data_IF_535078715826
#
_entry.id   IF_535078715826
#
_cell.length_a   1.000
_cell.length_b   1.000
_cell.length_c   1.000
_cell.angle_alpha   90.00
_cell.angle_beta   90.00
_cell.angle_gamma   90.00
#
_symmetry.space_group_name_H-M   'P 1'
#
loop_
_entity.id
_entity.type
_entity.pdbx_description
1 polymer ?
#
# COMPACT_ATOMS: atom_id res chain seq x y z
N UNK A 1 3.39 -26.50 -11.18
CA UNK A 1 3.13 -25.99 -9.99
C UNK A 1 3.96 -26.18 -8.96
N UNK A 2 4.24 -27.39 -8.83
CA UNK A 2 5.20 -27.97 -7.75
C UNK A 2 6.80 -27.92 -8.32
N UNK A 3 7.09 -27.65 -9.59
CA UNK A 3 8.64 -27.79 -9.87
C UNK A 3 8.72 -26.01 -9.52
N UNK A 4 7.81 -25.13 -10.15
CA UNK A 4 7.87 -23.93 -9.35
C UNK A 4 8.20 -23.69 -8.16
N UNK A 5 7.36 -24.23 -7.19
CA UNK A 5 7.37 -24.02 -5.56
C UNK A 5 8.77 -24.57 -5.18
N UNK A 6 9.60 -25.76 -6.26
CA UNK A 6 11.15 -26.63 -5.99
C UNK A 6 11.98 -25.38 -6.22
N UNK A 7 12.19 -25.11 -7.37
CA UNK A 7 12.99 -23.88 -7.66
C UNK A 7 13.17 -22.89 -6.74
N UNK A 8 12.48 -22.11 -6.11
CA UNK A 8 12.15 -21.05 -5.70
C UNK A 8 12.45 -21.00 -4.16
N UNK A 9 12.17 -22.66 -3.56
CA UNK A 9 12.83 -23.33 -2.28
C UNK A 9 14.19 -23.30 -2.56
N UNK A 10 15.04 -23.48 -3.63
CA UNK A 10 16.21 -23.89 -4.31
C UNK A 10 17.22 -22.32 -4.34
N UNK A 11 16.26 -21.64 -4.77
CA UNK A 11 16.93 -20.23 -4.39
C UNK A 11 17.56 -19.47 -3.39
N UNK A 12 16.35 -19.84 -2.64
CA UNK A 12 16.25 -19.58 -1.06
C UNK A 12 17.47 -20.33 -0.46
N UNK A 13 17.43 -21.65 -0.48
CA UNK A 13 18.85 -22.47 0.00
C UNK A 13 19.84 -22.09 -0.81
N UNK A 14 19.87 -21.92 -1.84
CA UNK A 14 21.45 -21.04 -2.74
C UNK A 14 21.95 -19.91 -2.01
N UNK A 15 20.63 -19.01 -2.15
CA UNK A 15 21.09 -17.35 -1.39
C UNK A 15 21.71 -17.61 -0.24
N UNK A 16 21.06 -18.52 0.73
CA UNK A 16 21.56 -19.11 2.29
C UNK A 16 23.19 -20.10 2.31
N UNK A 17 23.20 -20.28 1.16
CA UNK A 17 24.54 -20.35 1.40
C UNK A 17 25.76 -20.06 1.52
N UNK A 18 25.85 -18.61 0.84
CA UNK A 18 26.66 -17.62 1.17
C UNK A 18 26.45 -16.93 2.80
N UNK A 19 25.28 -17.33 3.83
CA UNK A 19 24.89 -16.76 4.94
C UNK A 19 26.08 -16.87 5.73
N UNK A 20 26.35 -15.73 6.82
CA UNK A 20 27.40 -15.55 7.48
C UNK A 20 27.12 -14.01 8.46
N UNK A 21 27.71 -13.94 9.51
CA UNK A 21 27.17 -13.00 10.44
C UNK A 21 27.13 -11.57 10.20
N UNK A 22 28.27 -11.15 8.77
CA UNK A 22 28.32 -9.88 8.47
C UNK A 22 27.23 -9.68 6.98
N UNK A 23 27.19 -10.54 6.39
CA UNK A 23 25.61 -11.08 5.10
C UNK A 23 24.38 -10.67 6.02
N UNK A 24 24.16 -11.57 7.07
CA UNK A 24 23.14 -11.93 7.43
C UNK A 24 22.58 -10.03 7.96
N UNK A 25 23.32 -9.68 8.68
CA UNK A 25 23.43 -8.10 9.68
C UNK A 25 23.08 -7.21 8.31
N UNK A 26 23.87 -7.42 7.60
CA UNK A 26 23.90 -6.32 6.29
C UNK A 26 22.52 -6.08 5.81
N UNK A 27 21.94 -7.76 5.71
CA UNK A 27 20.43 -8.07 5.16
C UNK A 27 19.26 -7.44 5.62
N UNK A 28 19.46 -7.37 7.06
CA UNK A 28 18.98 -6.74 7.84
C UNK A 28 18.53 -5.62 8.06
N UNK A 29 19.89 -5.02 7.46
CA UNK A 29 19.80 -3.51 7.71
C UNK A 29 19.57 -3.19 6.11
N UNK A 30 19.44 -3.29 4.98
CA UNK A 30 19.25 -3.43 4.02
C UNK A 30 17.19 -3.63 4.37
N UNK A 31 17.18 -4.56 4.84
CA UNK A 31 15.53 -4.78 4.59
C UNK A 31 14.90 -3.85 5.77
N UNK A 32 15.67 -3.27 6.34
CA UNK A 32 14.87 -1.86 7.37
C UNK A 32 14.37 -0.94 6.60
N UNK A 33 14.86 -1.07 5.46
CA UNK A 33 13.96 0.14 4.72
C UNK A 33 12.80 -0.07 4.12
N UNK A 34 12.14 -1.28 3.96
CA UNK A 34 10.91 -1.78 3.98
C UNK A 34 10.30 -2.09 5.33
N UNK A 35 10.85 -1.60 6.22
CA UNK A 35 9.67 -1.95 7.84
C UNK A 35 8.93 -0.71 8.04
N UNK A 36 7.95 -0.75 8.70
CA UNK A 36 6.79 -0.14 9.35
C UNK A 36 7.64 1.13 9.82
N UNK A 37 8.41 0.87 10.83
CA UNK A 37 9.39 1.93 11.72
C UNK A 37 9.93 2.83 10.79
N UNK A 38 10.28 2.11 10.00
CA UNK A 38 11.06 3.72 8.86
C UNK A 38 10.08 4.58 8.06
N UNK A 39 8.98 4.07 7.47
CA UNK A 39 7.46 4.85 7.36
C UNK A 39 7.17 5.41 8.74
N UNK A 40 7.30 5.12 9.96
CA UNK A 40 6.81 6.07 10.61
C UNK A 40 7.30 7.91 10.44
N UNK A 41 8.72 7.44 10.26
CA UNK A 41 9.21 8.39 9.92
C UNK A 41 9.59 9.09 8.93
N UNK A 42 9.81 8.73 7.94
CA UNK A 42 9.93 9.39 6.37
C UNK A 42 8.46 10.09 6.07
N UNK A 43 6.99 9.83 6.03
CA UNK A 43 5.87 10.56 5.65
C UNK A 43 5.68 11.47 6.48
N UNK A 44 6.13 11.81 7.59
CA UNK A 44 5.84 12.61 8.85
C UNK A 44 6.93 13.75 8.17
N UNK A 45 8.09 13.40 8.20
CA UNK A 45 9.08 14.41 7.60
C UNK A 45 8.97 14.69 6.64
N UNK A 46 8.29 13.97 5.54
CA UNK A 46 8.40 14.60 4.19
C UNK A 46 7.22 15.64 4.47
N UNK A 47 5.93 15.48 4.99
CA UNK A 47 4.67 16.14 5.42
C UNK A 47 5.06 17.68 6.28
N UNK A 48 6.23 17.41 7.12
CA UNK A 48 6.42 18.71 7.99
C UNK A 48 7.17 19.25 7.62
N UNK A 49 8.38 19.07 6.96
CA UNK A 49 10.12 19.03 6.70
C UNK A 49 10.02 19.43 5.56
N UNK A 50 9.15 19.03 4.30
CA UNK A 50 9.48 19.13 3.04
C UNK A 50 8.65 20.13 2.21
N UNK A 51 7.42 18.93 2.14
CA UNK A 51 6.42 19.29 0.96
C UNK A 51 5.55 18.58 1.63
N UNK A 52 4.13 19.53 2.91
CA UNK A 52 3.23 18.76 3.09
C UNK A 52 1.82 17.94 1.56
N UNK A 53 2.25 18.66 0.32
CA UNK A 53 1.02 17.85 -0.44
C UNK A 53 2.09 16.58 -0.55
N UNK A 54 3.54 16.56 -1.23
CA UNK A 54 4.01 15.51 -1.52
C UNK A 54 3.86 14.31 0.16
N UNK A 55 4.45 14.84 1.08
CA UNK A 55 4.14 13.96 2.25
C UNK A 55 2.64 13.41 2.25
N UNK A 56 1.57 13.92 2.09
CA UNK A 56 0.09 13.67 2.11
C UNK A 56 0.02 12.85 1.25
N UNK A 57 0.09 12.77 -0.01
CA UNK A 57 0.18 11.66 -1.07
C UNK A 57 0.94 10.79 -0.78
N UNK A 58 2.30 10.51 -0.48
CA UNK A 58 2.88 9.66 -0.05
C UNK A 58 1.98 8.74 0.93
N UNK A 59 1.85 8.81 2.33
CA UNK A 59 0.93 8.91 3.08
C UNK A 59 -0.42 7.92 2.57
N UNK A 60 -1.14 8.67 1.76
CA UNK A 60 -2.61 7.82 1.83
C UNK A 60 -2.04 6.78 0.59
N UNK A 61 -1.16 6.64 -0.47
CA UNK A 61 -0.44 5.61 -1.21
C UNK A 61 -0.10 4.75 -0.35
N UNK A 62 0.69 4.98 0.76
CA UNK A 62 1.39 4.08 1.60
C UNK A 62 0.36 3.25 2.34
N UNK A 63 -0.58 3.93 2.83
CA UNK A 63 -1.37 3.32 3.91
C UNK A 63 -2.97 2.25 2.34
N UNK A 64 -3.10 3.40 1.67
CA UNK A 64 -3.86 2.31 0.39
C UNK A 64 -3.28 0.91 -0.14
N UNK A 65 -1.89 1.07 -0.28
CA UNK A 65 -0.85 -0.17 -0.55
C UNK A 65 -0.83 -1.04 0.92
N UNK A 66 -0.89 -0.52 2.21
CA UNK A 66 -0.87 -1.72 3.02
C UNK A 66 -2.44 -2.70 3.22
N UNK A 67 -3.17 -1.76 2.71
CA UNK A 67 -4.22 -2.21 3.42
C UNK A 67 -4.22 -3.28 1.79
N UNK A 68 -4.37 -2.79 0.49
CA UNK A 68 -5.06 -4.17 -0.12
C UNK A 68 -3.34 -5.36 -0.12
N UNK A 69 -2.55 -4.95 0.24
CA UNK A 69 -1.44 -5.72 0.73
C UNK A 69 -2.19 -6.95 2.02
N UNK A 70 -2.46 -6.37 2.46
CA UNK A 70 -3.01 -7.11 4.28
C UNK A 70 -4.24 -8.07 3.66
N UNK A 71 -4.89 -7.53 2.38
CA UNK A 71 -6.13 -8.08 1.84
C UNK A 71 -5.87 -9.32 0.97
N UNK A 72 -4.56 -9.32 -0.01
CA UNK A 72 -3.97 -9.65 -0.87
C UNK A 72 -3.83 -11.05 -0.06
N UNK A 73 -2.50 -10.84 0.82
CA UNK A 73 -2.27 -11.73 1.81
C UNK A 73 -3.59 -12.61 2.23
N UNK A 74 -3.93 -12.07 2.69
CA UNK A 74 -5.65 -12.99 3.41
C UNK A 74 -6.29 -14.06 2.31
N UNK A 75 -6.25 -13.19 1.05
CA UNK A 75 -6.64 -14.27 -0.34
C UNK A 75 -5.89 -14.91 -0.52
N UNK A 76 -4.53 -14.90 -0.78
CA UNK A 76 -3.69 -15.88 -1.46
C UNK A 76 -3.80 -17.39 -0.58
N UNK A 77 -3.13 -16.66 0.85
CA UNK A 77 -2.94 -17.36 1.87
C UNK A 77 -1.84 -18.09 1.97
N UNK A 78 -0.59 -17.79 0.91
CA UNK A 78 0.72 -18.60 0.48
C UNK A 78 1.66 -18.82 1.77
N UNK A 79 1.70 -20.11 1.93
CA UNK A 79 2.76 -20.21 2.96
C UNK A 79 4.09 -19.80 2.67
N UNK A 80 4.96 -19.38 3.89
CA UNK A 80 6.59 -18.99 3.69
C UNK A 80 7.35 -19.49 3.22
N UNK A 81 8.46 -19.70 3.21
CA UNK A 81 9.56 -20.69 2.81
C UNK A 81 9.55 -21.41 3.74
N UNK A 82 10.27 -20.61 4.93
CA UNK A 82 10.73 -21.25 6.33
C UNK A 82 9.50 -22.33 6.63
N UNK A 83 8.13 -21.86 6.45
CA UNK A 83 7.14 -22.79 6.91
C UNK A 83 6.87 -24.19 5.75
N UNK A 84 7.36 -23.68 4.83
CA UNK A 84 6.99 -24.92 3.76
C UNK A 84 8.32 -25.92 3.61
N UNK A 85 9.35 -25.56 3.95
CA UNK A 85 10.72 -25.82 3.86
C UNK A 85 11.25 -25.82 5.12
N UNK A 86 10.76 -26.23 6.45
CA UNK A 86 11.80 -26.01 7.45
C UNK A 86 13.27 -26.73 7.44
N UNK A 87 13.20 -27.62 7.00
CA UNK A 87 14.93 -28.43 7.04
C UNK A 87 15.79 -27.70 6.06
N UNK A 88 14.89 -26.97 5.16
CA UNK A 88 15.89 -26.47 4.21
C UNK A 88 16.02 -24.61 3.76
N UNK A 89 14.98 -24.28 4.49
CA UNK A 89 15.18 -22.42 4.34
C UNK A 89 14.64 -22.49 6.13
N UNK A 90 16.06 -21.19 6.45
CA UNK A 90 16.12 -20.33 7.62
C UNK A 90 15.62 -19.57 7.71
N UNK A 91 14.46 -19.05 8.83
CA UNK A 91 13.86 -17.52 9.17
C UNK A 91 15.43 -17.18 9.81
N UNK A 92 16.09 -16.24 9.01
CA UNK A 92 17.05 -15.27 9.73
C UNK A 92 17.02 -14.01 9.90
N UNK A 93 15.69 -13.75 9.87
CA UNK A 93 14.55 -12.57 10.56
C UNK A 93 13.48 -12.58 11.40
N UNK A 94 13.36 -11.84 12.54
CA UNK A 94 12.03 -12.13 13.18
C UNK A 94 10.78 -11.64 11.91
N UNK A 95 9.49 -12.26 12.49
CA UNK A 95 8.68 -11.61 12.09
C UNK A 95 7.18 -11.60 13.28
N UNK A 96 7.12 -10.71 12.76
CA UNK A 96 5.70 -10.20 14.15
C UNK A 96 4.36 -10.91 13.94
N UNK A 97 4.53 -11.53 15.43
CA UNK A 97 3.35 -12.42 15.04
C UNK A 97 1.88 -11.81 15.36
N UNK A 98 0.77 -12.32 14.72
CA UNK A 98 0.85 -13.26 14.37
C UNK A 98 1.60 -13.48 12.73
N UNK A 99 2.03 -14.14 12.69
CA UNK A 99 3.03 -14.82 11.27
C UNK A 99 1.85 -14.37 9.77
N UNK A 100 1.73 -13.57 9.13
CA UNK A 100 1.11 -13.27 8.20
C UNK A 100 1.45 -14.19 6.69
N UNK A 101 0.87 -14.45 5.84
CA UNK A 101 1.20 -15.15 4.55
C UNK A 101 2.65 -14.50 3.94
N UNK A 102 2.86 -15.08 2.57
CA UNK A 102 3.53 -14.92 1.69
C UNK A 102 3.57 -14.27 0.82
N UNK A 103 2.65 -14.15 -0.11
CA UNK A 103 1.96 -13.48 -0.92
C UNK A 103 0.86 -12.31 -0.59
N UNK A 104 1.06 -11.18 -1.16
CA UNK A 104 2.46 -10.65 -2.06
C UNK A 104 3.84 -9.92 -0.93
N UNK A 105 4.81 -9.90 -1.17
CA UNK A 105 5.59 -9.38 -0.34
C UNK A 105 5.67 -7.36 0.27
N UNK A 106 5.31 -7.75 1.84
CA UNK A 106 5.20 -5.74 1.86
C UNK A 106 6.27 -4.98 2.12
N UNK A 107 7.66 -5.50 2.30
CA UNK A 107 8.51 -4.76 1.84
C UNK A 107 9.08 -4.67 0.77
N UNK A 108 8.60 -5.22 -0.10
CA UNK A 108 9.14 -5.38 -1.69
C UNK A 108 8.01 -4.51 -2.11
N UNK A 109 6.35 -4.39 -1.90
CA UNK A 109 5.66 -3.28 -2.61
C UNK A 109 5.75 -1.70 -1.59
N UNK A 110 5.87 -2.04 -0.50
CA UNK A 110 6.65 -0.46 0.12
C UNK A 110 7.39 0.13 -0.18
N UNK A 111 8.58 -0.21 -0.07
CA UNK A 111 9.81 0.42 -1.09
C UNK A 111 9.46 0.66 -2.55
N UNK A 112 9.06 -0.24 -3.62
CA UNK A 112 7.98 0.14 -4.56
C UNK A 112 7.36 1.39 -4.55
N UNK A 113 6.55 1.21 -3.89
CA UNK A 113 5.53 2.57 -3.47
C UNK A 113 6.15 3.68 -3.31
N UNK A 114 7.14 4.06 -2.25
CA UNK A 114 7.90 4.38 -1.61
C UNK A 114 8.72 5.32 -2.46
N UNK A 115 9.58 4.79 -3.04
CA UNK A 115 10.70 5.40 -3.92
C UNK A 115 9.60 5.64 -5.16
N UNK A 116 9.72 4.92 -5.71
CA UNK A 116 8.92 4.74 -7.04
C UNK A 116 8.40 6.38 -7.38
N UNK A 117 7.18 6.33 -6.08
CA UNK A 117 6.52 7.82 -5.71
C UNK A 117 7.24 9.19 -5.82
N UNK A 118 8.70 9.35 -5.04
CA UNK A 118 9.69 9.97 -4.63
C UNK A 118 9.86 10.36 -5.86
N UNK A 119 10.74 9.04 -6.58
CA UNK A 119 11.43 9.42 -8.05
C UNK A 119 10.67 10.06 -9.01
N UNK A 120 8.95 10.11 -9.19
CA UNK A 120 8.11 11.10 -10.05
C UNK A 120 8.12 12.32 -9.29
N UNK A 121 8.28 12.74 -8.45
CA UNK A 121 8.62 14.18 -7.55
C UNK A 121 9.48 14.82 -7.56
N UNK A 122 10.74 14.14 -7.55
CA UNK A 122 12.43 14.40 -8.05
C UNK A 122 12.65 14.91 -9.55
N UNK A 123 12.19 13.73 -10.06
CA UNK A 123 12.67 13.71 -11.52
C UNK A 123 13.94 13.80 -12.38
N UNK A 124 14.83 13.55 -11.26
CA UNK A 124 16.21 13.67 -11.66
C UNK A 124 16.64 11.83 -11.90
N UNK A 125 17.79 12.02 -13.21
CA UNK A 125 17.75 10.32 -13.18
C UNK A 125 18.54 9.46 -11.77
N UNK A 126 18.95 10.28 -10.94
CA UNK A 126 19.47 9.32 -9.60
C UNK A 126 18.04 9.08 -8.45
N UNK A 127 17.59 9.53 -8.82
CA UNK A 127 16.33 9.38 -8.42
C UNK A 127 15.42 8.04 -8.82
N UNK A 128 15.49 7.91 -10.10
CA UNK A 128 15.17 6.71 -10.41
C UNK A 128 15.91 5.15 -10.47
N UNK A 129 17.07 5.60 -10.43
CA UNK A 129 18.07 4.66 -10.09
C UNK A 129 18.17 4.23 -8.71
N UNK A 130 17.71 5.77 -7.68
CA UNK A 130 16.97 5.10 -5.97
C UNK A 130 16.57 4.23 -6.16
N UNK A 131 15.17 4.61 -7.16
CA UNK A 131 13.81 4.16 -6.86
C UNK A 131 13.54 2.59 -7.44
N UNK A 132 15.04 1.89 -8.08
CA UNK A 132 15.21 0.86 -8.82
C UNK A 132 15.89 -0.07 -7.78
N UNK A 133 17.06 0.79 -7.08
CA UNK A 133 18.27 -0.01 -6.70
C UNK A 133 17.51 -0.75 -5.19
N UNK A 134 16.92 0.80 -4.34
CA UNK A 134 16.69 0.25 -2.73
C UNK A 134 15.27 -0.71 -3.11
N UNK A 135 14.28 -0.61 -3.62
CA UNK A 135 13.60 -1.71 -3.97
C UNK A 135 13.92 -3.45 -4.25
N UNK A 136 15.02 -3.38 -5.35
CA UNK A 136 15.87 -4.52 -5.72
C UNK A 136 16.37 -4.85 -4.60
N UNK A 137 17.00 -4.72 -4.08
CA UNK A 137 17.92 -4.65 -2.61
C UNK A 137 17.47 -5.50 -1.59
N UNK A 138 16.27 -4.42 -1.22
CA UNK A 138 15.16 -4.94 -0.11
C UNK A 138 14.23 -6.28 -0.37
N UNK A 139 13.83 -6.27 -1.65
CA UNK A 139 13.07 -7.86 -2.07
C UNK A 139 14.36 -8.69 -2.27
N UNK A 140 15.47 -8.73 -2.73
CA UNK A 140 16.71 -9.87 -2.61
C UNK A 140 16.83 -10.40 -1.38
N UNK A 141 17.20 -9.27 -0.26
CA UNK A 141 17.13 -9.04 1.26
C UNK A 141 15.91 -10.44 1.64
N UNK A 142 14.77 -10.33 1.36
CA UNK A 142 13.30 -11.08 1.94
C UNK A 142 13.36 -12.28 1.49
N UNK A 143 14.27 -12.71 0.08
CA UNK A 143 14.20 -14.15 -0.63
C UNK A 143 15.80 -14.49 0.28
N UNK A 144 16.81 -13.82 0.46
CA UNK A 144 18.05 -14.27 1.38
C UNK A 144 17.17 -14.78 2.83
N UNK A 145 16.84 -13.42 3.63
CA UNK A 145 16.17 -13.68 5.26
C UNK A 145 15.71 -15.05 5.00
N UNK A 146 15.04 -15.89 4.36
CA UNK A 146 14.20 -16.85 3.95
C UNK A 146 12.74 -16.57 4.50
N UNK A 147 11.99 -15.55 4.05
CA UNK A 147 11.00 -15.06 4.73
C UNK A 147 10.05 -14.92 3.10
N UNK A 148 10.71 -14.84 1.95
CA UNK A 148 9.88 -14.83 1.07
C UNK A 148 10.87 -15.47 -0.58
N UNK A 149 9.27 -15.84 -1.21
CA UNK A 149 10.15 -16.44 -2.82
C UNK A 149 10.05 -15.56 -3.70
N UNK A 150 10.84 -15.34 -4.38
CA UNK A 150 10.55 -14.34 -5.34
C UNK A 150 9.56 -13.50 -6.63
N UNK A 151 8.43 -14.69 -6.79
CA UNK A 151 7.19 -14.41 -7.11
C UNK A 151 6.26 -13.66 -5.82
N UNK A 152 6.57 -13.72 -4.52
CA UNK A 152 5.85 -12.47 -3.70
C UNK A 152 6.53 -11.21 -3.53
N UNK A 153 8.15 -11.30 -4.06
CA UNK A 153 8.79 -10.05 -4.41
C UNK A 153 8.38 -9.19 -5.33
N UNK A 154 8.56 -10.08 -6.72
CA UNK A 154 7.58 -9.40 -8.25
C UNK A 154 6.42 -8.70 -7.84
N UNK A 155 5.65 -9.82 -7.19
CA UNK A 155 4.30 -9.33 -7.34
C UNK A 155 3.90 -8.29 -6.49
N UNK A 156 4.56 -8.20 -5.34
CA UNK A 156 5.09 -6.86 -4.22
C UNK A 156 5.12 -5.63 -5.01
N UNK A 157 6.71 -5.90 -5.88
CA UNK A 157 6.88 -4.59 -6.98
C UNK A 157 6.08 -4.51 -8.42
N UNK A 158 5.06 -5.49 -8.64
CA UNK A 158 4.00 -5.15 -9.64
C UNK A 158 2.86 -4.30 -8.90
N UNK A 159 2.75 -4.52 -8.07
CA UNK A 159 1.55 -4.03 -7.10
C UNK A 159 1.88 -2.76 -6.79
N UNK A 160 3.09 -2.31 -6.11
CA UNK A 160 3.78 -1.18 -5.87
C UNK A 160 3.14 -0.26 -6.70
N UNK A 161 4.44 -0.76 -8.16
CA UNK A 161 4.25 0.09 -9.06
C UNK A 161 2.79 0.84 -10.05
N UNK A 162 2.37 -0.58 -9.77
CA UNK A 162 0.65 -0.10 -10.41
C UNK A 162 -0.15 0.86 -8.94
N UNK A 163 0.37 0.73 -8.00
CA UNK A 163 -0.36 1.77 -7.03
C UNK A 163 -0.04 2.97 -7.25
N UNK A 164 1.09 3.28 -7.46
CA UNK A 164 2.03 4.39 -7.73
C UNK A 164 1.48 5.44 -9.30
N UNK A 165 1.29 4.19 -10.13
CA UNK A 165 0.86 4.75 -11.57
C UNK A 165 -0.55 5.22 -11.54
N UNK A 166 -1.19 4.99 -10.70
CA UNK A 166 -2.72 5.13 -10.43
C UNK A 166 -2.88 6.28 -9.90
N UNK A 167 -1.95 6.41 -8.49
CA UNK A 167 -1.87 7.21 -7.39
C UNK A 167 -1.60 8.71 -8.62
N UNK A 168 -0.83 8.84 -8.86
CA UNK A 168 -0.35 9.93 -9.70
C UNK A 168 -1.41 10.68 -10.39
N UNK A 169 -2.44 9.68 -10.85
CA UNK A 169 -3.59 10.26 -11.56
C UNK A 169 -4.36 10.64 -10.69
N UNK A 170 -5.28 9.70 -9.63
CA UNK A 170 -6.52 9.88 -8.90
C UNK A 170 -5.95 10.35 -8.04
N UNK A 171 -5.06 10.56 -7.42
CA UNK A 171 -4.96 11.49 -5.75
C UNK A 171 -5.02 12.64 -6.45
N UNK A 172 -4.17 13.42 -7.03
CA UNK A 172 -4.13 14.97 -7.09
C UNK A 172 -5.52 14.86 -7.83
N UNK A 173 -6.42 14.60 -8.51
CA UNK A 173 -7.99 14.81 -9.06
C UNK A 173 -8.84 14.54 -8.13
N UNK A 174 -8.75 13.64 -7.02
CA UNK A 174 -9.71 13.72 -5.97
C UNK A 174 -9.50 14.66 -5.15
N UNK A 175 -8.23 14.85 -4.90
CA UNK A 175 -7.42 15.91 -4.07
C UNK A 175 -8.16 17.55 -4.34
N UNK A 176 -8.54 17.49 -6.41
CA UNK A 176 -8.72 18.91 -6.47
C UNK A 176 -10.23 19.03 -6.46
N UNK A 177 -10.53 17.71 -6.82
CA UNK A 177 -11.89 17.62 -6.97
C UNK A 177 -12.77 17.90 -5.35
N UNK A 178 -12.12 17.41 -4.32
CA UNK A 178 -12.71 17.24 -2.31
C UNK A 178 -11.80 18.99 -2.31
N UNK A 179 -11.28 19.14 -2.79
CA UNK A 179 -10.92 21.02 -2.82
C UNK A 179 -12.10 22.18 -3.27
N UNK A 180 -12.47 21.75 -4.20
CA UNK A 180 -13.85 22.29 -4.31
C UNK A 180 -15.44 21.87 -3.46
N UNK A 181 -14.78 21.53 -2.73
CA UNK A 181 -15.97 21.01 -1.56
C UNK A 181 -15.86 21.83 -0.67
N UNK A 182 -16.77 21.61 0.71
CA UNK A 182 -16.66 22.03 1.86
C UNK A 182 -16.33 21.21 3.04
N UNK A 183 -16.06 21.66 4.40
CA UNK A 183 -15.72 20.52 5.44
C UNK A 183 -16.58 19.70 5.27
N UNK A 184 -18.03 19.90 5.48
CA UNK A 184 -18.98 19.35 4.95
C UNK A 184 -19.39 17.76 4.49
N UNK A 185 -18.33 18.22 2.99
CA UNK A 185 -18.26 17.12 1.98
C UNK A 185 -16.77 16.31 2.20
N UNK A 186 -15.66 16.94 3.00
CA UNK A 186 -14.56 16.49 2.35
C UNK A 186 -14.71 15.52 4.36
N UNK A 187 -15.10 15.96 5.30
CA UNK A 187 -15.31 14.86 6.74
C UNK A 187 -15.64 13.74 6.45
N UNK A 188 -16.81 13.62 6.03
CA UNK A 188 -18.17 12.22 5.49
C UNK A 188 -16.85 11.27 4.65
N UNK A 189 -16.65 11.99 3.86
CA UNK A 189 -15.69 11.13 2.48
C UNK A 189 -14.30 10.46 3.37
N UNK A 190 -13.68 11.51 4.28
CA UNK A 190 -12.49 10.51 4.88
C UNK A 190 -13.06 9.69 5.68
N UNK A 191 -14.18 9.79 6.67
CA UNK A 191 -14.72 8.62 7.31
C UNK A 191 -15.73 7.27 6.61
N UNK A 192 -16.06 7.02 5.73
CA UNK A 192 -17.02 6.73 5.23
C UNK A 192 -16.30 5.95 4.13
N UNK A 193 -15.48 6.25 3.15
CA UNK A 193 -14.23 5.85 2.54
C UNK A 193 -13.69 4.55 3.37
N UNK A 194 -12.43 5.15 4.10
CA UNK A 194 -11.93 4.30 4.53
C UNK A 194 -12.77 3.08 5.65
N UNK A 195 -13.64 3.77 6.08
CA UNK A 195 -14.87 2.96 7.41
C UNK A 195 -15.78 1.34 6.14
N UNK A 196 -15.76 1.84 4.68
CA UNK A 196 -16.54 0.76 3.56
C UNK A 196 -15.15 -0.34 3.80
N UNK A 197 -14.09 0.63 3.59
CA UNK A 197 -13.10 -0.49 3.03
C UNK A 197 -12.55 -1.43 4.37
N UNK A 198 -12.42 -0.98 5.12
CA UNK A 198 -12.05 -1.54 6.86
C UNK A 198 -13.03 -3.03 6.92
N UNK A 199 -14.82 -2.43 6.60
CA UNK A 199 -16.17 -3.19 7.11
C UNK A 199 -15.42 -4.24 5.72
N UNK A 200 -15.07 -4.18 4.34
CA UNK A 200 -14.58 -5.45 3.32
C UNK A 200 -14.08 -6.61 3.69
N UNK A 201 -12.52 -6.09 4.91
CA UNK A 201 -11.62 -6.81 5.45
C UNK A 201 -11.37 -6.41 6.73
N UNK A 202 -11.95 -6.61 7.91
CA UNK A 202 -12.02 -6.17 9.24
C UNK A 202 -11.14 -7.17 10.19
N UNK A 203 -9.70 -6.40 10.07
CA UNK A 203 -8.64 -7.41 10.52
C UNK A 203 -7.60 -5.99 11.58
N UNK A 204 -7.42 -6.17 12.20
CA UNK A 204 -6.38 -5.65 13.30
C UNK A 204 -5.47 -4.82 12.13
N UNK A 205 -4.60 -4.89 11.35
CA UNK A 205 -3.32 -4.30 10.38
C UNK A 205 -4.61 -3.32 9.78
N UNK A 206 -5.82 -4.23 9.25
CA UNK A 206 -6.39 -3.01 8.28
C UNK A 206 -7.41 -2.08 9.37
N UNK A 207 -7.77 -2.30 10.60
CA UNK A 207 -8.10 -1.22 11.57
C UNK A 207 -7.42 -0.32 11.99
N UNK A 208 -5.61 -0.27 11.93
CA UNK A 208 -4.55 0.89 12.27
C UNK A 208 -4.56 1.80 11.12
N UNK A 209 -5.03 0.86 9.88
CA UNK A 209 -4.15 1.13 8.18
C UNK A 209 -5.36 2.03 7.72
N UNK A 210 -6.51 2.21 8.09
CA UNK A 210 -7.62 3.06 7.77
C UNK A 210 -8.22 3.83 8.79
N UNK A 211 -7.81 3.50 9.98
CA UNK A 211 -7.86 4.39 11.43
C UNK A 211 -7.13 5.72 11.21
N UNK A 212 -5.86 5.35 10.30
CA UNK A 212 -4.82 5.73 10.48
C UNK A 212 -5.27 7.24 8.94
N UNK A 213 -5.76 6.61 7.58
CA UNK A 213 -6.27 6.94 6.71
C UNK A 213 -7.56 8.21 7.13
N UNK A 214 -8.75 7.47 7.87
CA UNK A 214 -9.45 8.39 8.74
C UNK A 214 -8.95 9.50 9.61
N UNK A 215 -8.08 9.49 10.07
CA UNK A 215 -7.51 10.81 11.33
C UNK A 215 -6.47 11.71 10.15
N UNK A 216 -5.85 10.81 9.28
CA UNK A 216 -5.06 12.00 8.25
C UNK A 216 -6.04 12.71 7.75
N UNK A 217 -7.25 12.06 6.83
CA UNK A 217 -7.84 12.26 5.64
C UNK A 217 -8.83 13.72 6.68
N UNK A 218 -9.40 13.72 8.07
CA UNK A 218 -10.05 14.47 8.51
C UNK A 218 -8.92 15.76 8.94
N UNK A 219 -7.73 15.46 9.64
CA UNK A 219 -6.51 16.44 9.73
C UNK A 219 -5.97 17.28 8.59
N UNK A 220 -6.12 16.99 7.37
CA UNK A 220 -5.70 17.77 6.01
C UNK A 220 -6.62 18.20 5.71
N UNK A 221 -7.68 17.80 6.06
CA UNK A 221 -9.26 19.01 5.35
C UNK A 221 -9.81 20.13 6.48
N UNK A 222 -9.20 19.94 7.83
CA UNK A 222 -9.17 20.84 8.70
C UNK A 222 -7.78 21.69 8.74
N UNK A 223 -6.52 21.28 8.57
CA UNK A 223 -5.41 21.88 7.84
C UNK A 223 -5.52 22.65 7.29
N UNK A 224 -6.14 22.25 5.84
CA UNK A 224 -6.11 23.16 4.71
C UNK A 224 -7.14 24.44 4.83
N UNK A 225 -8.08 24.36 5.43
CA UNK A 225 -9.00 25.63 6.06
C UNK A 225 -8.85 26.46 6.95
N UNK A 226 -8.27 26.12 8.31
CA UNK A 226 -8.47 26.83 9.48
C UNK A 226 -6.89 27.15 9.86
N UNK A 227 -5.65 26.57 9.13
CA UNK A 227 -4.59 26.80 9.92
C UNK A 227 -4.00 27.10 8.55
N UNK A 228 -3.66 26.27 7.13
CA UNK A 228 -2.47 27.06 5.93
C UNK A 228 -1.24 26.66 6.60
N UNK A 229 -1.18 25.67 7.40
CA UNK A 229 0.41 25.26 7.53
C UNK A 229 1.36 25.64 6.22
N UNK A 230 2.35 26.08 6.55
CA UNK A 230 3.87 25.59 5.64
C UNK A 230 4.48 24.97 5.91
N UNK A 231 5.09 23.91 5.28
CA UNK A 231 6.50 23.36 5.68
C UNK A 231 7.68 24.24 5.29
N UNK A 232 7.62 25.20 5.03
CA UNK A 232 8.83 26.14 5.01
C UNK A 232 9.25 26.51 5.99
N UNK A 233 10.67 26.79 6.40
CA UNK A 233 11.03 27.97 7.32
C UNK A 233 12.34 27.08 8.03
N UNK A 234 12.92 27.74 8.81
CA UNK A 234 14.01 27.22 8.84
C UNK A 234 14.42 26.22 10.20
N UNK A 235 15.81 25.55 9.67
CA UNK A 235 15.75 23.86 9.76
C UNK A 235 15.29 23.70 11.60
N UNK A 236 15.64 24.84 12.53
CA UNK A 236 15.57 24.40 13.35
C UNK A 236 13.88 24.31 13.91
N UNK A 237 13.21 24.94 13.47
CA UNK A 237 11.41 25.16 13.49
C UNK A 237 11.07 23.94 12.70
N UNK A 238 11.98 22.97 11.52
CA UNK A 238 11.55 22.16 11.45
C UNK A 238 11.97 20.97 12.31
N UNK A 239 13.03 20.83 12.72
CA UNK A 239 13.42 19.86 13.52
C UNK A 239 12.46 20.07 14.87
N UNK A 240 12.08 20.87 15.55
CA UNK A 240 10.94 21.20 16.63
C UNK A 240 9.71 20.14 16.36
N UNK A 241 9.10 20.75 15.17
CA UNK A 241 7.69 20.62 14.86
C UNK A 241 7.85 18.59 14.16
N UNK A 242 9.10 18.16 13.98
CA UNK A 242 8.99 16.65 13.67
C UNK A 242 9.37 15.96 14.82
N UNK A 243 10.08 16.34 16.27
CA UNK A 243 10.22 16.46 16.95
C UNK A 243 8.64 15.81 17.96
N UNK A 244 8.15 17.28 17.93
CA UNK A 244 7.04 17.38 18.78
C UNK A 244 5.79 16.43 18.17
N UNK A 245 5.61 16.17 16.90
CA UNK A 245 4.84 15.37 15.96
C UNK A 245 5.13 14.07 15.94
N UNK A 246 6.43 13.44 16.46
CA UNK A 246 6.71 11.91 16.62
C UNK A 246 6.60 11.79 17.92
N UNK A 247 6.89 12.45 19.30
CA UNK A 247 6.26 12.41 20.69
C UNK A 247 5.02 12.01 20.17
N UNK A 248 4.11 13.00 19.60
CA UNK A 248 2.56 12.48 19.79
C UNK A 248 2.23 11.44 18.84
N UNK A 249 2.62 11.41 17.84
CA UNK A 249 2.22 9.99 16.60
C UNK A 249 2.66 8.73 17.71
N UNK A 250 4.35 8.66 18.31
CA UNK A 250 5.05 7.66 19.43
C UNK A 250 4.20 6.98 20.51
N UNK A 251 3.44 8.32 21.22
CA UNK A 251 2.75 8.38 22.27
C UNK A 251 1.41 7.39 22.03
N UNK A 252 0.72 7.83 20.53
CA UNK A 252 -0.82 7.26 20.34
C UNK A 252 -0.34 6.30 20.15
N UNK A 253 0.41 5.37 19.89
CA UNK A 253 0.42 4.17 19.66
C UNK A 253 0.43 3.22 20.98
N UNK A 254 -0.59 2.52 21.30
CA UNK A 254 -0.82 1.61 22.68
C UNK A 254 0.32 0.95 22.56
N UNK A 255 1.04 0.85 23.90
CA UNK A 255 2.08 -0.07 24.25
C UNK A 255 1.08 -1.42 24.58
N UNK A 256 1.40 -2.85 23.87
CA UNK A 256 1.35 -3.90 24.69
C UNK A 256 1.46 -4.03 25.86
N UNK A 257 0.76 -3.93 27.21
CA UNK A 257 0.59 -4.16 28.05
C UNK A 257 1.71 -5.52 28.54
N UNK A 258 2.54 -5.41 29.34
CA UNK A 258 3.91 -6.41 29.23
C UNK A 258 3.42 -7.62 29.11
N UNK A 259 3.62 -8.43 28.16
CA UNK A 259 3.67 -9.83 28.48
C UNK A 259 4.51 -9.94 29.30
N UNK A 260 4.27 -10.45 30.70
CA UNK A 260 4.93 -11.14 31.71
C UNK A 260 6.01 -12.19 31.32
N UNK A 261 7.67 -11.35 31.76
CA UNK A 261 9.00 -11.95 30.97
C UNK A 261 8.80 -13.43 31.76
N UNK A 262 8.25 -14.73 31.08
CA UNK A 262 8.61 -16.12 31.48
C UNK A 262 10.22 -16.22 31.49
N UNK A 263 11.64 -15.44 31.89
CA UNK A 263 12.29 -15.79 32.16
C UNK A 263 12.96 -17.03 33.42
N UNK A 264 12.80 -18.20 32.88
CA UNK A 264 12.91 -19.28 34.09
C UNK A 264 12.49 -20.36 33.58
N UNK A 265 13.48 -21.29 33.46
CA UNK A 265 13.77 -22.92 33.17
C UNK A 265 13.37 -23.73 31.72
N UNK A 266 14.43 -24.04 31.20
CA UNK A 266 14.54 -24.70 30.27
C UNK A 266 13.62 -26.55 30.32
N UNK A 267 12.51 -26.87 29.69
CA UNK A 267 12.45 -28.19 29.31
C UNK A 267 11.48 -28.09 28.41
N UNK A 268 12.68 -29.08 27.40
CA UNK A 268 12.26 -29.33 25.65
C UNK A 268 10.85 -30.21 26.06
N UNK A 269 9.78 -29.48 25.75
CA UNK A 269 8.40 -30.21 25.32
C UNK A 269 8.13 -31.06 24.17
N UNK A 270 8.54 -31.65 23.66
CA UNK A 270 8.06 -32.67 22.44
C UNK A 270 6.32 -32.55 22.55
N UNK A 271 6.01 -32.17 21.83
CA UNK A 271 4.49 -32.05 21.22
C UNK A 271 4.88 -32.67 19.45
N UNK A 272 4.36 -34.10 19.75
CA UNK A 272 4.09 -35.06 18.84
C UNK A 272 2.39 -34.45 18.77
N UNK A 273 1.97 -33.69 17.41
CA UNK A 273 0.86 -34.13 17.09
C UNK A 273 0.23 -35.34 17.13
N UNK A 274 -0.74 -35.71 17.66
CA UNK A 274 -1.52 -37.19 17.89
C UNK A 274 -2.18 -37.42 16.51
N UNK A 275 -2.42 -36.81 15.06
CA UNK A 275 -2.74 -36.86 14.28
C UNK A 275 -2.68 -38.10 13.42
N UNK A 276 -1.14 -38.64 13.58
CA UNK A 276 -0.09 -39.35 12.57
C UNK A 276 -0.16 -40.56 12.79
N UNK A 277 -0.76 -41.21 14.13
CA UNK A 277 -0.56 -42.89 14.65
C UNK A 277 -1.34 -43.96 14.37
N UNK A 278 -2.51 -43.82 13.70
CA UNK A 278 -3.84 -44.82 13.18
C UNK A 278 -3.60 -44.79 11.98
N UNK A 279 -2.18 -45.36 11.23
CA UNK A 279 -1.90 -45.97 9.93
C UNK A 279 -1.10 -47.11 10.48
N UNK A 280 -1.21 -48.29 11.27
CA UNK A 280 -0.09 -49.34 11.80
C UNK A 280 -0.75 -49.93 12.91
N UNK A 281 -1.86 -50.72 12.12
CA UNK A 281 -2.40 -52.17 12.74
C UNK A 281 -3.45 -52.62 12.17
N UNK A 282 -3.30 -53.73 11.35
CA UNK A 282 -4.30 -54.41 10.83
C UNK A 282 -5.05 -55.27 12.06
N UNK A 283 -6.47 -55.48 11.22
CA UNK A 283 -7.54 -56.57 11.38
C UNK A 283 -8.79 -55.52 12.51
N UNK A 284 -9.93 -56.48 13.01
CA UNK A 284 -10.86 -55.90 12.09
C UNK A 284 -11.97 -55.46 13.10
N UNK A 285 -13.09 -55.21 12.40
CA UNK A 285 -14.67 -54.53 12.82
C UNK A 285 -15.63 -55.04 13.83
N UNK A 286 -16.12 -54.05 14.48
CA UNK A 286 -17.22 -54.46 15.90
C UNK A 286 -17.97 -53.16 15.76
N UNK A 287 -19.16 -53.85 14.82
CA UNK A 287 -20.33 -52.63 13.97
C UNK A 287 -21.03 -52.25 15.95
N UNK A 288 -21.01 -50.68 16.27
CA UNK A 288 -22.21 -50.24 16.27
C UNK A 288 -22.80 -48.79 15.98
N UNK A 289 -23.91 -49.33 15.70
CA UNK A 289 -24.99 -47.82 14.90
C UNK A 289 -25.32 -46.74 16.29
N UNK A 290 -25.21 -45.89 16.05
CA UNK A 290 -26.06 -44.59 16.98
C UNK A 290 -26.24 -43.47 16.32
N UNK A 291 -27.57 -43.08 16.03
CA UNK A 291 -28.06 -42.26 15.36
C UNK A 291 -27.65 -40.72 15.60
N UNK A 292 -27.38 -40.14 14.28
CA UNK A 292 -27.96 -38.32 13.83
C UNK A 292 -29.32 -38.38 13.91
N UNK A 293 -29.76 -37.74 15.12
CA UNK A 293 -31.20 -36.96 15.62
C UNK A 293 -31.05 -34.82 15.28
N UNK A 294 -31.13 -35.13 14.08
CA UNK A 294 -31.99 -33.43 13.73
C UNK A 294 -33.08 -32.86 14.48
N UNK A 295 -33.15 -31.63 15.55
CA UNK A 295 -34.75 -31.35 15.84
C UNK A 295 -34.38 -30.01 15.18
N UNK A 296 -35.78 -29.94 14.85
CA UNK A 296 -36.22 -28.86 13.71
C UNK A 296 -36.96 -28.20 15.02
N UNK A 297 -37.20 -26.24 14.35
CA UNK A 297 -38.46 -25.70 15.08
C UNK A 297 -39.46 -26.19 15.22
N UNK A 298 -39.99 -25.32 16.60
CA UNK A 298 -41.72 -24.62 16.85
C UNK A 298 -41.43 -23.68 17.32
N UNK A 299 -42.07 -22.41 16.66
CA UNK A 299 -43.71 -22.31 16.53
C UNK A 299 -44.21 -22.27 17.89
N UNK A 300 -44.14 -20.84 18.38
CA UNK A 300 -45.61 -20.77 19.06
C UNK A 300 -45.91 -18.92 19.44
N UNK A 301 -46.59 -17.87 19.30
CA UNK A 301 -48.08 -17.86 18.82
C UNK A 301 -48.28 -16.55 19.49
N UNK A 302 -49.74 -15.84 19.16
CA UNK A 302 -49.90 -14.92 19.46
C UNK A 302 -49.55 -13.47 19.60
N UNK A 303 -50.22 -12.91 18.04
CA UNK A 303 -51.18 -11.54 18.07
C UNK A 303 -51.64 -10.49 18.60
N UNK A 304 -51.79 -9.41 18.20
CA UNK A 304 -52.66 -8.62 18.05
C UNK A 304 -52.53 -7.41 17.54
N UNK A 305 -52.74 -6.81 16.45
CA UNK A 305 -53.64 -6.05 15.75
C UNK A 305 -54.07 -4.65 16.72
N UNK A 306 -54.19 -3.58 16.05
CA UNK A 306 -54.69 -3.18 15.22
C UNK A 306 -54.28 -1.71 14.61
N UNK A 307 -54.01 -1.91 13.39
CA UNK A 307 -54.99 -0.65 12.53
C UNK A 307 -55.59 0.45 12.38
N UNK A 308 -55.30 1.03 10.89
CA UNK A 308 -56.20 2.47 10.32
C UNK A 308 -55.07 3.64 10.63
N UNK A 309 -54.64 5.00 9.70
CA UNK A 309 -55.31 5.16 8.48
C UNK A 309 -54.33 6.28 7.72
N UNK A 310 -54.87 6.01 6.31
CA UNK A 310 -54.32 7.22 5.80
C UNK A 310 -54.28 8.34 5.88
N UNK A 311 -53.86 9.09 5.04
CA UNK A 311 -54.44 10.38 4.46
C UNK A 311 -53.01 11.24 3.70
N UNK A 312 -53.98 11.22 2.14
CA UNK A 312 -53.49 11.95 1.02
C UNK A 312 -52.76 13.35 0.96
N UNK A 313 -51.87 13.93 0.14
CA UNK A 313 -51.65 15.14 -0.51
C UNK A 313 -50.83 15.13 -1.49
N UNK A 314 -51.54 15.24 -2.75
CA UNK A 314 -51.24 15.68 -4.27
C UNK A 314 -50.85 16.87 -4.03
N UNK A 315 -49.52 17.46 -4.85
CA UNK A 315 -49.74 18.68 -5.79
C UNK A 315 -49.02 18.14 -7.14
N UNK A 316 -50.12 19.06 -7.77
CA UNK A 316 -49.91 18.84 -9.34
C UNK A 316 -49.50 20.74 -10.39
N UNK A 317 -48.31 20.26 -11.44
CA UNK A 317 -48.50 20.58 -12.76
C UNK A 317 -47.54 21.68 -12.39
N UNK A 318 -47.20 22.15 -14.14
CA UNK A 318 -46.67 23.79 -14.45
C UNK A 318 -45.16 24.08 -13.74
N UNK A 319 -44.16 24.31 -14.73
CA UNK A 319 -44.10 24.21 -16.70
C UNK A 319 -42.83 24.76 -16.85
N UNK A 320 -42.32 24.60 -18.07
CA UNK A 320 -41.26 24.39 -18.79
C UNK A 320 -40.79 23.55 -19.47
N UNK A 321 -40.89 23.03 -20.61
CA UNK A 321 -40.05 23.46 -21.77
C UNK A 321 -38.55 23.26 -22.24
N UNK A 322 -38.77 22.12 -22.79
CA UNK A 322 -37.25 21.26 -23.38
C UNK A 322 -36.45 22.78 -24.29
N UNK A 323 -35.92 22.51 -24.68
CA UNK A 323 -35.13 22.20 -26.02
C UNK A 323 -34.12 21.06 -25.90
N UNK A 324 -33.99 20.34 -27.17
CA UNK A 324 -33.26 19.22 -26.97
C UNK A 324 -31.97 19.71 -28.03
N UNK A 325 -30.75 19.12 -27.53
CA UNK A 325 -29.75 18.12 -28.68
C UNK A 325 -28.84 19.35 -29.29
N UNK A 326 -27.61 19.24 -29.43
CA UNK A 326 -26.23 19.01 -30.11
C UNK A 326 -25.60 17.72 -29.69
N UNK A 327 -25.45 16.77 -29.95
CA UNK A 327 -24.00 15.63 -29.45
C UNK A 327 -22.70 16.43 -30.28
N UNK A 328 -21.74 16.04 -29.16
CA UNK A 328 -20.53 15.68 -30.01
C UNK A 328 -19.45 15.10 -29.01
N UNK A 329 -19.69 13.72 -29.25
CA UNK A 329 -19.05 12.58 -28.94
C UNK A 329 -18.12 12.45 -30.30
N UNK A 330 -16.73 12.95 -29.48
CA UNK A 330 -15.33 11.95 -30.09
C UNK A 330 -14.11 12.84 -29.41
N UNK A 331 -12.89 12.30 -29.16
CA UNK A 331 -11.59 12.76 -29.46
C UNK A 331 -11.30 12.77 -27.82
N UNK A 332 -10.56 12.01 -27.13
CA UNK A 332 -9.27 12.33 -26.45
C UNK A 332 -8.67 11.36 -26.56
N UNK A 333 -8.22 10.55 -27.72
CA UNK A 333 -7.11 10.14 -27.57
C UNK A 333 -5.99 10.32 -28.89
N UNK A 334 -6.35 11.13 -29.63
CA UNK A 334 -5.58 12.52 -30.40
C UNK A 334 -4.90 13.75 -30.26
N UNK A 335 -4.71 13.92 -28.86
CA UNK A 335 -3.55 15.01 -28.74
C UNK A 335 -2.38 14.55 -28.81
N UNK A 336 -1.37 12.96 -28.83
CA UNK A 336 -0.21 13.01 -28.49
C UNK A 336 0.62 12.77 -29.72
N UNK A 337 -0.27 12.63 -30.91
CA UNK A 337 0.32 12.40 -32.19
C UNK A 337 0.30 13.68 -33.28
N UNK A 338 -0.32 14.40 -32.93
CA UNK A 338 0.04 15.91 -33.47
C UNK A 338 1.27 17.02 -33.11
N UNK A 339 1.82 16.21 -32.53
CA UNK A 339 3.14 17.42 -31.67
C UNK A 339 4.22 16.85 -32.25
N UNK A 340 4.57 15.55 -33.04
CA UNK A 340 5.60 15.12 -33.51
C UNK A 340 6.09 15.33 -35.00
N UNK A 341 4.95 16.21 -35.75
CA UNK A 341 5.21 16.37 -36.75
C UNK A 341 5.40 17.94 -37.46
N UNK A 342 5.72 18.68 -36.23
CA UNK A 342 5.82 20.05 -36.43
C UNK A 342 7.57 20.43 -36.45
N UNK A 343 8.94 19.13 -35.92
CA UNK A 343 9.60 19.45 -36.31
C UNK A 343 10.49 19.38 -37.09
N UNK A 344 10.19 18.96 -38.11
CA UNK A 344 10.94 18.87 -39.53
C UNK A 344 10.29 20.36 -40.64
N UNK A 345 11.06 21.24 -40.24
CA UNK A 345 11.30 22.48 -41.27
C UNK A 345 11.86 23.37 -41.05
N UNK A 346 12.97 23.84 -41.30
CA UNK A 346 13.67 25.10 -41.28
C UNK A 346 14.86 25.33 -40.22
N UNK A 347 15.92 24.63 -40.94
CA UNK A 347 17.50 25.21 -40.19
C UNK A 347 18.49 25.07 -41.79
N UNK A 348 18.19 26.96 -42.59
CA UNK A 348 19.11 27.33 -43.31
C UNK A 348 20.25 27.66 -42.13
N UNK A 349 21.54 27.01 -42.89
CA UNK A 349 22.62 27.79 -42.67
C UNK A 349 23.01 29.83 -42.99
N UNK A 350 23.02 30.40 -42.16
CA UNK A 350 23.65 31.82 -42.73
C UNK A 350 24.37 31.58 -41.37
N UNK A 351 25.53 32.01 -41.53
CA UNK A 351 26.26 33.54 -41.93
C UNK A 351 27.97 33.43 -42.03
N UNK A 352 28.51 34.27 -43.18
CA UNK A 352 29.76 35.10 -42.70
C UNK A 352 29.49 36.18 -43.49
N UNK A 353 30.39 37.87 -42.74
CA UNK A 353 30.35 39.14 -43.52
C UNK A 353 31.64 39.28 -43.72
N UNK A 354 32.61 38.91 -44.34
CA UNK A 354 33.75 39.65 -45.22
C UNK A 354 34.74 39.75 -46.21
N UNK A 355 34.35 40.55 -46.28
CA UNK A 355 35.45 41.22 -47.94
C UNK A 355 35.35 41.30 -49.45
N UNK A 356 34.81 41.70 -49.87
CA UNK A 356 36.10 42.11 -51.11
C UNK A 356 35.31 43.75 -51.78
N UNK A 357 36.25 44.61 -51.55
CA UNK A 357 36.84 46.04 -52.56
C UNK A 357 35.71 45.98 -53.63
N UNK A 358 35.49 47.38 -53.66
CA UNK A 358 35.48 48.19 -55.12
C UNK A 358 35.99 49.33 -54.70
N UNK A 359 36.79 49.53 -55.21
CA UNK A 359 37.68 51.38 -55.58
C UNK A 359 36.69 52.31 -56.01
N UNK A 360 36.75 53.39 -55.51
CA UNK A 360 36.34 54.92 -55.97
C UNK A 360 37.69 55.96 -56.60
N UNK A 361 37.47 56.22 -58.13
CA UNK A 361 38.49 56.60 -58.64
C UNK A 361 37.23 57.53 -59.27
N UNK A 362 36.69 58.89 -59.18
CA UNK A 362 37.51 59.86 -59.94
C UNK A 362 37.43 59.98 -61.69
N UNK A 363 36.12 61.00 -62.07
CA UNK A 363 36.74 60.61 -63.51
C UNK A 363 34.81 61.61 -63.61
#
# INVERSE_FOLDING_TARGET
MQEFFTAFIELNVWLQSFSNPFLDTLFRAITFLGNEEFYLVLPPLLYWCFDKRIGARLTILFLLSSYLNQDLKDLFKVPRPFIRAPDKVRQLVPLKEPITYCFPSGHSQSTAVVWGYLATQVRKRWAWIVAFVVPFLVGLSRIYLGVHHPMSVLGGWAIGALLVLLGLGLIPATGRWLARGGLSAQIPLALVVPLALFLVHPTEGTAATMGTLIGMGIGVALEQRSVGFSAQGVWRKRALRLLLGLVVLIGAVPRPEGGVSQHGGGRLVAGADPALGALRAGRPMGRRVGSLAFRRHEIGGARRASSVRRRNGRYTTSDYVHPRFRRASSGLVGGWFRRLSRRERGSRPGPDPHLSLRVRRRG
#
